data_IF_335406989692
#
_entry.id   IF_335406989692
#
_cell.length_a   1.000
_cell.length_b   1.000
_cell.length_c   1.000
_cell.angle_alpha   90.00
_cell.angle_beta   90.00
_cell.angle_gamma   90.00
#
_symmetry.space_group_name_H-M   'P 1'
#
loop_
_entity.id
_entity.type
_entity.pdbx_description
1 polymer ?
#
# COMPACT_ATOMS: atom_id res chain seq x y z
N UNK A 1 12.42 9.02 16.01
CA UNK A 1 13.49 8.81 15.44
C UNK A 1 13.56 8.31 14.20
N UNK A 2 12.75 7.70 13.71
CA UNK A 2 12.51 6.81 12.29
C UNK A 2 12.53 8.13 11.18
N UNK A 3 11.85 9.13 11.32
CA UNK A 3 12.11 10.03 10.56
C UNK A 3 13.09 10.72 9.93
N UNK A 4 14.24 10.53 11.10
CA UNK A 4 15.96 11.06 10.83
C UNK A 4 16.63 9.66 10.37
N UNK A 5 16.01 8.92 10.28
CA UNK A 5 16.58 7.58 9.65
C UNK A 5 16.05 7.81 8.18
N UNK A 6 14.85 7.91 7.83
CA UNK A 6 14.56 8.35 6.79
C UNK A 6 15.47 9.15 5.91
N UNK A 7 15.51 10.44 6.84
CA UNK A 7 16.16 11.79 5.83
C UNK A 7 17.61 11.65 5.87
N UNK A 8 18.29 10.68 6.52
CA UNK A 8 19.48 10.30 6.57
C UNK A 8 19.81 9.23 5.37
N UNK A 9 19.23 8.41 4.97
CA UNK A 9 18.58 7.32 3.83
C UNK A 9 18.49 7.95 2.81
N UNK A 10 17.49 9.39 2.33
CA UNK A 10 17.34 9.75 1.50
C UNK A 10 18.38 10.17 1.28
N UNK A 11 18.85 11.06 2.07
CA UNK A 11 20.12 12.29 1.55
C UNK A 11 21.40 11.69 1.46
N UNK A 12 21.61 10.22 1.63
CA UNK A 12 23.09 9.71 1.52
C UNK A 12 23.18 8.17 1.05
N UNK A 13 22.16 7.72 0.76
CA UNK A 13 22.30 6.57 -0.20
C UNK A 13 21.31 6.81 -1.09
N UNK A 14 22.41 6.54 -2.57
CA UNK A 14 21.60 6.26 -3.68
C UNK A 14 20.82 5.38 -3.67
N UNK A 15 19.99 4.91 -4.97
CA UNK A 15 19.40 4.12 -5.63
C UNK A 15 19.63 2.93 -5.78
N UNK A 16 21.14 2.24 -5.58
CA UNK A 16 21.44 1.06 -6.26
C UNK A 16 21.42 0.86 -4.74
N UNK A 17 22.03 1.51 -3.52
CA UNK A 17 22.09 1.13 -2.35
C UNK A 17 20.72 0.58 -1.11
N UNK A 18 19.53 2.09 -1.73
CA UNK A 18 18.81 1.58 -1.03
C UNK A 18 18.04 0.16 -1.74
N UNK A 19 18.48 -0.03 -2.93
CA UNK A 19 17.96 -1.51 -3.55
C UNK A 19 18.32 -2.72 -3.17
N UNK A 20 19.83 -2.52 -2.95
CA UNK A 20 20.67 -3.84 -1.96
C UNK A 20 20.07 -3.58 -0.50
N UNK A 21 19.69 -2.90 -0.08
CA UNK A 21 19.06 -2.72 1.39
C UNK A 21 17.84 -3.70 1.22
N UNK A 22 16.98 -3.29 0.35
CA UNK A 22 15.36 -4.08 0.53
C UNK A 22 15.49 -4.65 -0.05
N UNK A 23 16.27 -5.36 -0.93
CA UNK A 23 16.56 -7.21 -0.94
C UNK A 23 17.31 -8.07 0.55
N UNK A 24 18.13 -7.63 1.04
CA UNK A 24 18.44 -7.65 2.44
C UNK A 24 17.74 -8.25 3.18
N UNK A 25 16.96 -6.82 3.45
CA UNK A 25 15.51 -7.30 4.57
C UNK A 25 14.54 -8.31 3.84
N UNK A 26 14.38 -8.12 2.68
CA UNK A 26 13.12 -9.25 1.90
C UNK A 26 13.79 -10.54 2.23
N UNK A 27 14.99 -10.63 2.06
CA UNK A 27 15.10 -12.20 2.54
C UNK A 27 15.11 -12.80 4.02
N UNK A 28 14.84 -11.35 4.97
CA UNK A 28 14.78 -11.42 6.44
C UNK A 28 13.51 -12.17 6.80
N UNK A 29 13.05 -13.01 8.34
CA UNK A 29 12.09 -13.03 8.55
C UNK A 29 11.13 -11.69 9.10
N UNK A 30 12.06 -10.86 8.88
CA UNK A 30 11.00 -9.33 9.03
C UNK A 30 10.47 -8.92 7.91
N UNK A 31 11.31 -8.98 7.04
CA UNK A 31 11.21 -8.83 5.47
C UNK A 31 9.53 -9.78 4.98
N UNK A 32 9.82 -10.91 5.70
CA UNK A 32 7.99 -11.59 5.07
C UNK A 32 7.40 -11.10 5.91
N UNK A 33 7.46 -10.60 7.24
CA UNK A 33 6.48 -10.23 8.26
C UNK A 33 5.84 -8.69 7.84
N UNK A 34 6.69 -8.32 6.76
CA UNK A 34 6.42 -6.86 6.71
C UNK A 34 5.52 -7.06 5.74
N UNK A 35 5.99 -7.62 4.60
CA UNK A 35 5.18 -8.23 3.17
C UNK A 35 3.96 -8.37 3.68
N UNK A 36 3.85 -9.62 4.66
CA UNK A 36 2.16 -10.36 4.99
C UNK A 36 1.30 -8.75 5.74
N UNK A 37 2.05 -8.17 6.24
CA UNK A 37 1.52 -7.03 7.10
C UNK A 37 1.01 -5.89 6.05
N UNK A 38 1.46 -5.88 4.71
CA UNK A 38 1.40 -4.84 3.80
C UNK A 38 0.06 -5.25 2.85
N UNK A 39 0.42 -7.01 2.32
CA UNK A 39 -0.78 -7.51 2.05
C UNK A 39 -2.39 -7.48 2.70
N UNK A 40 -2.57 -7.77 3.68
CA UNK A 40 -3.66 -8.24 4.90
C UNK A 40 -3.58 -6.03 4.47
N UNK A 41 -2.97 -5.44 4.90
CA UNK A 41 -3.29 -3.70 4.99
C UNK A 41 -3.82 -3.74 3.84
N UNK A 42 -3.39 -4.11 2.80
CA UNK A 42 -3.97 -3.97 1.16
C UNK A 42 -5.65 -4.91 0.85
N UNK A 43 -5.82 -6.00 1.46
CA UNK A 43 -6.95 -6.58 1.69
C UNK A 43 -8.38 -5.60 2.57
N UNK A 44 -7.76 -5.10 3.54
CA UNK A 44 -8.60 -4.48 4.33
C UNK A 44 -9.10 -3.75 3.71
N UNK A 45 -7.98 -2.61 3.39
CA UNK A 45 -8.50 -1.80 2.34
C UNK A 45 -9.65 -1.89 0.97
N UNK A 46 -9.50 -2.83 0.40
CA UNK A 46 -10.36 -3.43 -0.69
C UNK A 46 -11.36 -4.10 -0.14
N UNK A 47 -11.58 -4.67 1.09
CA UNK A 47 -13.12 -4.86 1.78
C UNK A 47 -13.71 -4.15 2.17
N UNK A 48 -13.12 -2.67 3.07
CA UNK A 48 -13.64 -1.17 3.42
C UNK A 48 -14.47 -0.90 2.76
N UNK A 49 -14.04 -0.48 1.39
CA UNK A 49 -14.15 0.14 -0.04
C UNK A 49 -15.01 -0.77 -0.57
N UNK A 50 -15.20 -2.13 -0.73
CA UNK A 50 -16.71 -2.87 -1.09
C UNK A 50 -17.53 -2.69 -0.52
N UNK A 51 -17.13 -3.19 0.91
CA UNK A 51 -18.48 -2.41 1.86
C UNK A 51 -19.07 -1.29 1.36
N UNK A 52 -18.56 -0.14 1.60
CA UNK A 52 -19.13 1.05 1.42
C UNK A 52 -19.60 1.40 0.13
N UNK A 53 -19.15 0.51 -1.22
CA UNK A 53 -19.69 0.56 -2.65
C UNK A 53 -21.31 0.07 -2.60
N UNK A 54 -21.31 -1.44 -1.82
CA UNK A 54 -22.29 -2.44 -1.65
C UNK A 54 -23.21 -1.25 -0.98
N UNK A 55 -23.80 -0.58 0.55
CA UNK A 55 -24.24 0.20 0.76
C UNK A 55 -24.74 0.95 -0.06
N UNK A 56 -24.09 2.16 -0.74
CA UNK A 56 -24.56 3.55 -1.23
C UNK A 56 -24.79 2.70 -2.61
N UNK A 57 -25.28 1.41 -2.91
CA UNK A 57 -25.61 0.71 -4.36
C UNK A 57 -24.55 1.30 -5.74
N UNK A 58 -23.73 1.38 -5.59
CA UNK A 58 -22.65 2.30 -6.33
C UNK A 58 -21.84 0.55 -6.85
N UNK A 59 -22.78 -0.43 -7.47
CA UNK A 59 -22.27 -1.23 -8.39
C UNK A 59 -21.48 -0.94 -9.39
N UNK A 60 -21.74 -0.37 -10.43
CA UNK A 60 -20.80 0.08 -11.61
C UNK A 60 -19.28 1.14 -10.53
N UNK A 61 -19.07 1.44 -9.59
CA UNK A 61 -17.67 2.28 -9.25
C UNK A 61 -17.29 1.08 -8.89
N UNK A 62 -17.71 -0.15 -8.15
CA UNK A 62 -17.41 -1.57 -7.41
C UNK A 62 -16.47 -1.98 -8.86
N UNK A 63 -17.54 -2.59 -9.91
CA UNK A 63 -16.58 -3.21 -10.99
C UNK A 63 -15.31 -2.30 -11.62
N UNK A 64 -15.58 -0.65 -11.94
CA UNK A 64 -14.74 -0.29 -12.30
C UNK A 64 -13.73 -0.15 -11.52
N UNK A 65 -13.67 -0.01 -9.60
CA UNK A 65 -12.54 0.27 -8.87
C UNK A 65 -11.89 -1.29 -8.97
N UNK A 66 -12.52 -2.45 -9.59
CA UNK A 66 -11.92 -3.82 -9.47
C UNK A 66 -11.28 -3.78 -10.34
N UNK A 67 -11.07 -2.80 -12.00
CA UNK A 67 -10.61 -2.97 -13.19
C UNK A 67 -9.38 -2.11 -13.04
N UNK A 68 -9.90 -0.91 -12.68
CA UNK A 68 -8.64 0.56 -12.91
C UNK A 68 -8.40 0.91 -11.45
N UNK A 69 -6.66 0.42 -11.08
CA UNK A 69 -6.18 0.78 -10.30
C UNK A 69 -6.03 2.52 -9.49
N UNK A 70 -5.98 3.45 -10.58
CA UNK A 70 -6.08 4.81 -10.34
C UNK A 70 -7.44 5.01 -10.22
N UNK A 71 -8.60 4.31 -10.74
CA UNK A 71 -9.60 4.77 -10.13
C UNK A 71 -10.10 4.47 -9.07
N UNK A 72 -9.58 3.29 -8.08
CA UNK A 72 -9.76 2.34 -7.10
C UNK A 72 -8.75 3.49 -6.10
N UNK A 73 -7.95 3.85 -6.51
CA UNK A 73 -7.07 4.76 -5.87
C UNK A 73 -7.41 6.72 -5.45
N UNK A 74 -8.75 6.85 -6.47
CA UNK A 74 -9.58 8.00 -6.52
C UNK A 74 -10.31 7.80 -5.33
N UNK A 75 -11.08 6.46 -5.30
CA UNK A 75 -11.98 6.13 -4.48
C UNK A 75 -12.06 6.23 -2.98
N UNK A 76 -10.15 5.38 -2.20
CA UNK A 76 -9.93 5.48 -1.15
C UNK A 76 -9.46 6.76 -0.83
N UNK A 77 -8.96 8.01 -1.87
CA UNK A 77 -9.09 9.34 -1.26
C UNK A 77 -10.89 9.94 -0.83
N UNK A 78 -11.03 9.61 -1.18
CA UNK A 78 -12.66 10.15 -1.67
C UNK A 78 -13.32 9.25 0.12
N UNK A 79 -12.95 8.20 0.10
CA UNK A 79 -13.52 7.42 1.44
C UNK A 79 -12.82 7.88 2.64
N UNK A 80 -11.73 8.06 2.32
CA UNK A 80 -10.40 8.19 3.67
C UNK A 80 -10.05 7.14 3.60
N UNK A 81 -10.08 6.19 2.95
CA UNK A 81 -9.56 4.56 2.99
C UNK A 81 -8.30 3.77 2.72
#
# INVERSE_FOLDING_TARGET
>A
MQAVLYAFANKFLDTAELEEIKEAIAMTKLGEMLFEDGKSAGEEKMRRLTIRLLDEKRYADLEKAAKDREYRDKLYKFFGI
#
